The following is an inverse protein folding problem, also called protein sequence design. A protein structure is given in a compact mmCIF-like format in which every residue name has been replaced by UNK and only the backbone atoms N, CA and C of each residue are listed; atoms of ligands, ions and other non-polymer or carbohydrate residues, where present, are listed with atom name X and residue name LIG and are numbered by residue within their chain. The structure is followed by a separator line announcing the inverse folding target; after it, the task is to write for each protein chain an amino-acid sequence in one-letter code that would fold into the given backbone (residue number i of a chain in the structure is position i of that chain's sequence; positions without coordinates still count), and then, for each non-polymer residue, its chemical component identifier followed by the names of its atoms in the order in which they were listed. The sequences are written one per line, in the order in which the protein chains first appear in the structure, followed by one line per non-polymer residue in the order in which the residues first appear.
data_IF_176219373663
#
_entry.id   IF_176219373663
#
_cell.length_a   1.000
_cell.length_b   1.000
_cell.length_c   1.000
_cell.angle_alpha   90.00
_cell.angle_beta   90.00
_cell.angle_gamma   90.00
#
_symmetry.space_group_name_H-M   'P 1'
#
loop_
_entity.id
_entity.type
_entity.pdbx_description
1 polymer ?
#
# COMPACT_ATOMS: atom_id res chain seq x y z
N UNK A 1 19.59 9.73 -5.97
CA UNK A 1 18.82 8.81 -6.30
C UNK A 1 17.69 8.77 -6.09
N UNK A 2 16.24 9.22 -6.62
CA UNK A 2 14.95 8.77 -6.23
C UNK A 2 15.07 7.65 -6.34
N UNK A 3 15.21 6.10 -5.20
CA UNK A 3 14.39 4.92 -5.36
C UNK A 3 13.00 4.85 -5.39
N UNK A 4 12.59 3.63 -5.79
CA UNK A 4 11.41 3.42 -5.94
C UNK A 4 11.00 2.36 -4.76
N UNK A 5 10.10 2.49 -3.75
CA UNK A 5 10.22 1.41 -2.74
C UNK A 5 8.73 0.86 -2.58
N UNK A 6 8.73 -0.44 -2.82
CA UNK A 6 7.54 -1.02 -2.85
C UNK A 6 7.51 -2.34 -1.96
N UNK A 7 6.29 -1.95 -0.91
CA UNK A 7 6.10 -2.47 0.31
C UNK A 7 4.89 -3.15 -0.23
N UNK A 8 4.41 -4.84 0.43
CA UNK A 8 3.37 -5.18 0.24
C UNK A 8 3.01 -6.60 0.69
N UNK A 9 1.80 -7.26 0.27
CA UNK A 9 1.52 -8.54 0.38
C UNK A 9 0.52 -9.34 -0.74
N UNK A 10 0.90 -10.40 -1.20
CA UNK A 10 0.54 -10.97 -2.19
C UNK A 10 -0.11 -12.35 -2.15
N UNK A 11 -0.58 -12.64 -2.76
CA UNK A 11 -1.23 -14.41 -3.10
C UNK A 11 0.07 -15.39 -2.74
N UNK A 12 0.89 -14.80 -3.23
CA UNK A 12 2.63 -15.51 -3.33
C UNK A 12 3.04 -15.17 -1.96
N UNK A 13 3.04 -14.34 -1.68
CA UNK A 13 4.13 -14.42 -0.45
C UNK A 13 2.78 -14.86 1.01
N UNK A 14 1.61 -14.25 0.91
CA UNK A 14 0.60 -14.44 1.84
C UNK A 14 -1.04 -15.28 1.60
N UNK A 15 -1.17 -16.30 2.37
CA UNK A 15 -2.89 -16.80 2.14
C UNK A 15 -3.72 -15.55 2.71
N UNK A 16 -5.29 -16.13 2.12
CA UNK A 16 -5.87 -15.14 1.90
C UNK A 16 -6.44 -14.76 3.37
N UNK A 17 -6.71 -15.29 4.59
CA UNK A 17 -6.75 -14.02 5.95
C UNK A 17 -5.65 -13.33 6.41
N UNK A 18 -4.91 -13.48 5.80
CA UNK A 18 -3.45 -12.56 6.17
C UNK A 18 -3.99 -11.05 5.34
N UNK A 19 -4.61 -11.64 3.83
CA UNK A 19 -4.49 -10.21 3.10
C UNK A 19 -6.22 -9.34 2.98
N UNK A 20 -6.21 -10.25 3.73
CA UNK A 20 -8.19 -9.62 4.37
C UNK A 20 -8.06 -8.98 5.48
N UNK A 21 -7.11 -9.23 6.55
CA UNK A 21 -6.34 -8.58 7.30
C UNK A 21 -5.80 -6.59 7.03
N UNK A 22 -5.26 -7.00 5.57
CA UNK A 22 -4.50 -5.57 5.28
C UNK A 22 -5.64 -5.49 3.88
N UNK A 23 -6.64 -5.75 3.67
CA UNK A 23 -7.98 -4.92 2.88
C UNK A 23 -7.54 -3.42 3.20
N UNK A 24 -7.53 -2.71 1.90
CA UNK A 24 -7.57 -1.59 2.28
C UNK A 24 -8.44 -0.84 1.41
N UNK A 25 -9.93 -0.41 2.01
CA UNK A 25 -10.86 0.59 0.93
C UNK A 25 -10.43 1.54 0.79
N UNK A 26 -11.05 2.08 -0.75
CA UNK A 26 -10.45 3.03 -1.21
C UNK A 26 -10.84 4.58 -0.51
N UNK A 27 -11.70 4.78 0.77
CA UNK A 27 -11.84 5.93 1.48
C UNK A 27 -10.32 5.64 2.60
N UNK A 28 -9.98 4.75 3.08
CA UNK A 28 -9.01 4.19 3.69
C UNK A 28 -7.87 4.87 3.12
N UNK A 29 -7.58 3.85 1.68
CA UNK A 29 -6.29 4.17 0.87
C UNK A 29 -6.40 5.79 0.69
N UNK A 30 -7.50 6.57 0.44
CA UNK A 30 -7.26 8.11 -0.08
C UNK A 30 -6.74 8.75 1.34
N UNK A 31 -6.89 8.45 2.67
CA UNK A 31 -6.41 8.75 3.91
C UNK A 31 -5.33 8.75 3.87
N UNK A 32 -5.14 7.53 3.68
CA UNK A 32 -3.27 6.78 4.27
C UNK A 32 -2.26 7.38 3.20
N UNK A 33 -2.63 7.59 1.93
CA UNK A 33 -1.40 8.03 1.03
C UNK A 33 -1.42 9.73 1.31
N UNK A 34 -2.55 10.09 1.65
CA UNK A 34 -2.64 11.93 2.07
C UNK A 34 -1.44 11.57 3.15
N UNK A 35 -1.90 11.03 3.86
CA UNK A 35 -0.73 11.20 5.03
C UNK A 35 0.96 10.87 5.00
N UNK A 36 1.05 9.61 4.40
CA UNK A 36 1.72 9.26 3.42
C UNK A 36 2.96 10.54 2.87
N UNK A 37 1.93 10.79 2.31
CA UNK A 37 2.85 12.51 1.39
C UNK A 37 2.85 13.40 2.13
N UNK A 38 2.16 13.40 3.82
CA UNK A 38 2.69 14.84 4.36
C UNK A 38 3.80 14.28 5.38
N UNK A 39 4.66 13.14 5.16
CA UNK A 39 5.93 13.37 5.76
C UNK A 39 6.77 13.66 3.98
N UNK A 40 8.41 14.62 4.89
CA UNK A 40 9.18 15.07 4.41
C UNK A 40 9.99 13.69 3.05
N UNK A 41 10.07 12.87 3.72
CA UNK A 41 10.56 11.99 2.94
C UNK A 41 9.89 11.03 1.56
N UNK A 42 8.89 11.33 1.72
CA UNK A 42 7.86 10.76 0.81
C UNK A 42 7.33 11.48 -0.33
N UNK A 43 7.36 11.96 -1.56
CA UNK A 43 7.69 12.62 -2.55
C UNK A 43 6.00 11.86 -3.97
N UNK A 44 6.14 10.72 -3.24
CA UNK A 44 4.80 10.26 -4.30
C UNK A 44 4.24 8.99 -3.71
N UNK A 45 3.12 8.75 -3.55
CA UNK A 45 2.43 7.45 -3.26
C UNK A 45 1.17 6.59 -3.85
N UNK A 46 1.38 5.29 -4.03
CA UNK A 46 0.33 5.00 -4.48
C UNK A 46 0.02 3.27 -3.34
N UNK A 47 -1.00 3.16 -3.53
CA UNK A 47 -1.74 2.21 -2.57
C UNK A 47 -2.63 1.27 -3.83
N UNK A 48 -2.49 0.12 -3.55
CA UNK A 48 -2.84 -0.90 -5.01
C UNK A 48 -3.82 -2.29 -3.88
N UNK A 49 -4.99 -2.10 -3.36
CA UNK A 49 -5.58 -3.05 -3.05
C UNK A 49 -6.99 -3.50 -3.35
N UNK A 50 -6.79 -5.17 -3.71
CA UNK A 50 -7.12 -5.78 -4.52
C UNK A 50 -7.57 -7.89 -3.86
N UNK A 51 -8.24 -8.18 -4.10
CA UNK A 51 -8.09 -9.53 -4.15
C UNK A 51 -6.86 -10.22 -3.86
N UNK A 52 -6.44 -9.88 -4.74
CA UNK A 52 -4.64 -10.77 -4.67
C UNK A 52 -3.78 -10.30 -4.55
N UNK A 53 -3.65 -8.93 -4.08
CA UNK A 53 -2.20 -7.96 -3.12
C UNK A 53 -3.03 -6.44 -2.49
N UNK A 54 -2.32 -6.43 -1.77
CA UNK A 54 -1.94 -4.82 -0.50
C UNK A 54 -0.80 -4.48 -0.96
N UNK A 55 -0.42 -3.55 -1.48
CA UNK A 55 0.74 -3.13 -2.00
C UNK A 55 1.05 -1.24 -1.75
N UNK A 56 1.74 -0.51 -1.37
CA UNK A 56 2.13 0.33 -1.61
C UNK A 56 3.36 0.77 -1.89
N UNK A 57 3.51 2.11 -2.88
CA UNK A 57 4.74 2.33 -4.17
C UNK A 57 4.84 3.45 -3.06
N UNK A 58 5.89 4.02 -2.61
CA UNK A 58 6.52 5.40 -2.76
C UNK A 58 7.90 5.90 -3.53
#
# INVERSE_FOLDING_TARGET
MSELLAIGVSHKTAPVEVRERLALPETRAYEFVRDLRGNADVHEAVAISTCNRTELYL
#
